data_IF_027519676037
#
_entry.id   IF_027519676037
#
_cell.length_a   1.000
_cell.length_b   1.000
_cell.length_c   1.000
_cell.angle_alpha   90.00
_cell.angle_beta   90.00
_cell.angle_gamma   90.00
#
_symmetry.space_group_name_H-M   'P 1'
#
loop_
_entity.id
_entity.type
_entity.pdbx_description
1 polymer ?
#
# COMPACT_ATOMS: atom_id res chain seq x y z
N UNK A 1 -7.09 19.70 -27.71
CA UNK A 1 -6.86 20.49 -27.04
C UNK A 1 -5.60 19.91 -26.17
N UNK A 2 -4.44 20.04 -26.30
CA UNK A 2 -3.54 19.94 -25.08
C UNK A 2 -3.09 20.78 -24.47
N UNK A 3 -3.65 20.11 -22.85
CA UNK A 3 -3.38 20.72 -21.70
C UNK A 3 -2.03 20.42 -21.60
N UNK A 4 -1.01 21.38 -21.48
CA UNK A 4 0.06 21.77 -20.42
C UNK A 4 0.17 21.81 -19.24
N UNK A 5 0.07 20.89 -18.78
CA UNK A 5 0.62 20.65 -16.91
C UNK A 5 1.99 21.68 -16.94
N UNK A 6 1.60 22.80 -16.13
CA UNK A 6 2.86 23.52 -16.51
C UNK A 6 3.06 23.05 -14.62
N UNK A 7 4.33 22.12 -14.64
CA UNK A 7 5.07 22.21 -13.22
C UNK A 7 5.63 23.39 -13.20
N UNK A 8 5.41 23.84 -12.00
CA UNK A 8 5.41 24.91 -11.14
C UNK A 8 6.51 24.19 -10.50
N UNK A 9 7.77 24.42 -10.83
CA UNK A 9 9.45 23.76 -9.86
C UNK A 9 8.85 25.28 -9.02
N UNK A 10 8.85 25.30 -7.91
CA UNK A 10 8.93 26.65 -7.10
C UNK A 10 10.48 25.86 -6.32
N UNK A 11 11.52 26.60 -7.09
CA UNK A 11 13.25 26.88 -6.84
C UNK A 11 12.63 27.82 -5.25
N UNK A 12 12.85 27.19 -3.58
CA UNK A 12 12.85 28.13 -2.89
C UNK A 12 14.07 28.35 -2.74
N UNK A 13 14.73 29.57 -3.12
CA UNK A 13 15.96 30.25 -3.02
C UNK A 13 15.55 30.07 -1.25
N UNK A 14 17.04 29.41 -0.59
CA UNK A 14 16.94 29.44 0.70
C UNK A 14 17.75 31.07 1.13
N UNK A 15 16.55 31.71 1.49
CA UNK A 15 17.05 32.63 2.24
C UNK A 15 17.79 32.56 3.34
N UNK A 16 19.34 32.33 3.38
CA UNK A 16 19.38 32.00 4.95
C UNK A 16 19.59 32.97 5.79
N UNK A 17 18.11 32.50 6.25
CA UNK A 17 17.33 33.01 7.78
C UNK A 17 18.38 32.62 8.86
N UNK A 18 18.92 33.20 9.96
CA UNK A 18 19.45 32.96 11.02
C UNK A 18 18.37 31.78 11.28
N UNK A 19 19.05 30.61 11.29
CA UNK A 19 18.24 29.08 12.04
C UNK A 19 18.48 29.14 13.58
N UNK A 20 17.42 29.24 14.21
CA UNK A 20 17.82 29.60 15.88
C UNK A 20 16.76 27.90 16.10
N UNK A 21 17.83 27.39 17.18
CA UNK A 21 17.46 26.17 17.61
C UNK A 21 16.33 26.60 18.91
N UNK A 22 15.35 25.39 18.72
CA UNK A 22 14.54 25.53 20.10
C UNK A 22 15.21 25.27 21.33
N UNK A 23 15.39 26.00 22.23
CA UNK A 23 15.32 25.87 23.98
C UNK A 23 13.76 25.18 24.22
N UNK A 24 13.86 24.72 24.70
CA UNK A 24 12.26 23.93 25.69
C UNK A 24 12.11 23.93 26.46
N UNK A 25 13.14 25.09 27.18
CA UNK A 25 12.93 25.65 28.57
C UNK A 25 12.94 27.22 28.59
N UNK A 26 13.09 28.12 27.57
CA UNK A 26 13.12 29.38 27.25
C UNK A 26 12.05 29.78 26.42
N UNK A 27 10.93 31.42 26.34
CA UNK A 27 10.98 31.65 25.17
C UNK A 27 11.87 31.97 24.14
N UNK A 28 11.72 32.24 22.44
CA UNK A 28 13.07 32.79 22.16
C UNK A 28 12.13 33.71 20.76
N UNK A 29 12.71 33.61 19.67
CA UNK A 29 12.58 34.52 18.41
C UNK A 29 11.47 33.21 17.65
N UNK A 30 10.17 33.88 17.81
CA UNK A 30 9.44 33.03 16.93
C UNK A 30 8.49 32.05 18.32
N UNK A 31 9.39 31.86 18.49
CA UNK A 31 8.11 30.54 19.91
C UNK A 31 8.42 30.84 20.91
N UNK A 32 7.21 30.75 21.77
CA UNK A 32 6.94 30.45 23.43
C UNK A 32 7.32 29.11 24.04
N UNK A 33 7.76 28.94 25.18
CA UNK A 33 7.47 27.91 26.21
C UNK A 33 6.56 28.38 27.30
N UNK A 34 5.58 27.68 27.35
CA UNK A 34 5.27 28.07 28.62
C UNK A 34 4.73 26.36 29.31
N UNK A 35 5.05 26.37 30.66
CA UNK A 35 5.43 24.95 31.01
C UNK A 35 5.65 23.93 29.73
N UNK A 36 5.11 22.68 30.21
CA UNK A 36 5.95 21.82 29.14
C UNK A 36 5.36 22.07 27.92
N UNK A 37 4.82 23.15 27.09
CA UNK A 37 4.23 23.46 25.43
C UNK A 37 5.12 24.37 24.94
N UNK A 38 5.57 24.23 23.68
CA UNK A 38 6.28 25.21 22.76
C UNK A 38 5.49 25.27 22.10
N UNK A 39 4.98 26.47 22.03
CA UNK A 39 4.14 27.14 20.73
C UNK A 39 4.90 27.96 19.57
N UNK A 40 4.81 27.67 18.16
CA UNK A 40 5.43 27.85 17.32
C UNK A 40 4.52 28.85 16.04
N UNK A 41 4.58 30.50 17.07
CA UNK A 41 4.15 31.62 16.41
C UNK A 41 4.75 32.14 15.00
N UNK A 42 5.68 32.16 15.14
CA UNK A 42 6.63 32.51 14.30
C UNK A 42 6.70 32.17 12.65
N UNK A 43 7.30 32.37 11.70
CA UNK A 43 7.38 31.52 10.26
C UNK A 43 9.14 31.88 10.14
N UNK A 44 9.48 30.46 9.78
CA UNK A 44 10.91 30.45 9.81
C UNK A 44 11.22 28.58 9.77
N UNK A 45 12.47 28.79 10.21
CA UNK A 45 13.34 27.29 10.45
C UNK A 45 14.05 27.40 11.45
N UNK A 46 13.61 26.20 12.11
CA UNK A 46 14.24 25.88 13.52
C UNK A 46 14.60 24.40 13.92
N UNK A 47 15.92 24.33 14.04
CA UNK A 47 16.21 23.00 14.76
C UNK A 47 16.11 22.73 15.86
N UNK A 48 15.70 21.15 16.03
CA UNK A 48 15.70 20.80 17.11
C UNK A 48 17.09 19.18 17.09
N UNK A 49 16.92 19.15 17.92
CA UNK A 49 18.21 18.88 18.73
C UNK A 49 18.10 17.96 19.59
N UNK A 50 18.85 16.66 20.10
CA UNK A 50 18.85 15.98 21.47
C UNK A 50 17.53 15.28 21.96
N UNK A 51 17.65 15.16 23.20
CA UNK A 51 16.26 14.31 23.77
C UNK A 51 15.20 14.85 24.57
N UNK A 52 13.65 15.23 24.23
CA UNK A 52 12.98 15.80 25.22
C UNK A 52 12.03 14.75 25.98
N UNK A 53 11.46 15.41 26.98
CA UNK A 53 10.36 14.17 27.42
C UNK A 53 9.59 14.91 27.34
N UNK A 54 8.04 14.70 27.74
CA UNK A 54 7.05 15.49 27.80
C UNK A 54 6.43 16.40 28.02
N UNK A 55 6.97 16.98 26.44
CA UNK A 55 7.10 18.14 25.60
C UNK A 55 5.91 17.99 24.74
N UNK A 56 4.93 19.06 24.32
CA UNK A 56 4.24 19.24 23.28
C UNK A 56 4.44 20.27 22.34
N UNK A 57 4.77 20.14 21.03
CA UNK A 57 5.05 21.34 20.11
C UNK A 57 3.81 21.93 19.48
N UNK A 58 3.24 22.70 19.41
CA UNK A 58 2.27 23.58 18.83
C UNK A 58 3.07 24.26 17.78
N UNK A 59 2.13 24.25 16.46
CA UNK A 59 2.50 24.88 15.50
C UNK A 59 1.09 25.62 15.12
N UNK A 60 1.64 26.81 15.38
CA UNK A 60 0.00 27.97 15.12
C UNK A 60 0.64 28.61 13.99
N UNK A 61 1.77 29.09 13.34
CA UNK A 61 1.70 29.46 12.12
C UNK A 61 2.68 28.66 11.24
N UNK A 62 2.87 28.31 10.19
CA UNK A 62 3.24 27.66 9.17
C UNK A 62 5.39 27.99 9.19
N UNK A 63 5.73 26.55 9.66
CA UNK A 63 7.50 26.29 9.67
C UNK A 63 8.12 25.48 8.72
N UNK A 64 9.40 25.67 9.35
CA UNK A 64 9.99 24.62 8.82
C UNK A 64 10.67 23.74 10.28
N UNK A 65 10.68 22.84 10.70
CA UNK A 65 11.10 22.18 11.63
C UNK A 65 12.69 21.14 11.33
N UNK A 66 14.04 21.33 11.64
CA UNK A 66 14.74 20.42 10.48
C UNK A 66 15.26 19.55 12.36
N UNK A 67 15.03 18.32 11.60
CA UNK A 67 15.11 17.28 13.15
C UNK A 67 16.51 16.35 12.62
N UNK A 68 17.18 17.12 13.36
CA UNK A 68 18.78 15.97 13.32
C UNK A 68 19.35 15.73 14.45
N UNK A 69 18.90 14.19 14.37
CA UNK A 69 18.46 13.16 15.45
C UNK A 69 17.74 13.58 17.09
N UNK A 70 16.69 14.36 16.42
CA UNK A 70 15.84 14.56 17.72
C UNK A 70 14.76 13.45 18.19
N UNK A 71 14.61 13.68 20.12
CA UNK A 71 13.85 12.76 20.29
C UNK A 71 12.72 13.07 21.28
N UNK A 72 11.57 12.97 21.30
CA UNK A 72 10.90 13.17 21.81
C UNK A 72 9.69 12.31 22.94
N UNK A 73 9.61 12.20 23.79
CA UNK A 73 9.32 10.99 24.08
C UNK A 73 8.33 11.53 25.21
N UNK A 74 7.00 11.37 25.27
CA UNK A 74 5.94 11.41 25.97
C UNK A 74 5.24 10.71 26.85
N UNK A 75 5.00 10.23 28.15
CA UNK A 75 4.39 9.64 29.11
C UNK A 75 3.21 10.13 29.70
N UNK A 76 2.92 10.98 29.31
CA UNK A 76 1.39 11.77 29.66
C UNK A 76 0.64 12.10 29.02
N UNK A 77 -0.27 13.05 28.76
CA UNK A 77 -1.40 13.26 28.19
C UNK A 77 -0.77 13.79 26.93
N UNK A 78 0.71 14.54 26.87
CA UNK A 78 0.95 15.32 25.77
C UNK A 78 1.24 14.76 24.31
N UNK A 79 0.68 15.13 23.18
CA UNK A 79 0.58 14.70 21.82
C UNK A 79 1.96 15.62 21.57
N UNK A 80 2.74 14.70 20.81
CA UNK A 80 4.19 15.04 20.68
C UNK A 80 3.86 16.45 19.65
N UNK A 81 3.57 16.85 18.68
CA UNK A 81 3.21 17.42 17.87
C UNK A 81 1.76 18.11 17.50
N UNK A 82 1.52 18.97 17.70
CA UNK A 82 -0.08 19.57 17.20
C UNK A 82 0.74 20.50 16.24
N UNK A 83 -0.24 20.41 14.64
CA UNK A 83 -0.43 21.20 13.73
C UNK A 83 -1.63 21.79 13.97
N UNK A 84 -1.88 23.38 13.92
CA UNK A 84 -3.33 24.28 14.14
C UNK A 84 -3.84 24.37 13.05
N UNK A 85 -4.95 24.86 12.86
CA UNK A 85 -5.65 24.97 11.40
C UNK A 85 -5.16 25.59 10.38
N UNK A 86 -5.15 25.20 9.31
CA UNK A 86 -4.90 25.77 8.35
C UNK A 86 -3.06 26.17 7.92
N UNK A 87 -2.47 25.59 8.79
CA UNK A 87 -1.33 25.53 8.64
C UNK A 87 -0.32 24.49 8.27
N UNK A 88 0.83 24.84 7.83
CA UNK A 88 1.84 23.72 7.18
C UNK A 88 3.31 23.53 7.85
N UNK A 89 3.05 22.28 8.02
CA UNK A 89 4.70 22.18 9.17
C UNK A 89 5.52 21.34 7.94
N UNK A 90 6.46 21.74 7.92
CA UNK A 90 7.66 21.10 7.34
C UNK A 90 8.63 20.69 8.05
N UNK A 91 8.97 19.41 7.82
CA UNK A 91 9.76 18.14 8.58
C UNK A 91 10.80 17.96 7.80
N UNK A 92 12.17 18.80 8.20
CA UNK A 92 13.19 18.56 7.55
C UNK A 92 14.30 17.23 8.10
N UNK A 93 14.29 15.72 7.41
CA UNK A 93 15.49 14.69 8.20
C UNK A 93 16.70 15.20 7.67
N UNK A 94 18.04 14.77 8.60
CA UNK A 94 18.72 14.66 8.14
C UNK A 94 19.74 13.22 9.03
N UNK A 95 18.65 12.87 10.03
CA UNK A 95 19.37 12.05 11.22
C UNK A 95 18.08 11.27 11.39
N UNK A 96 18.31 10.04 12.24
CA UNK A 96 17.33 9.39 12.89
C UNK A 96 16.69 9.65 14.17
N UNK A 97 15.41 10.27 13.97
CA UNK A 97 14.26 11.44 14.99
C UNK A 97 13.49 10.13 15.23
N UNK A 98 13.14 10.47 16.52
CA UNK A 98 11.94 9.48 16.99
C UNK A 98 10.83 10.20 17.77
N UNK A 99 9.51 9.92 17.59
CA UNK A 99 8.58 10.51 18.34
C UNK A 99 7.68 9.19 18.90
N UNK A 100 7.38 9.83 20.17
CA UNK A 100 6.49 9.05 21.08
C UNK A 100 5.37 9.72 21.40
N UNK A 101 4.05 9.10 21.55
CA UNK A 101 3.25 9.07 22.64
C UNK A 101 3.10 8.46 23.89
N UNK A 102 1.98 8.38 24.39
CA UNK A 102 1.87 6.82 25.28
C UNK A 102 0.18 7.14 25.33
N UNK A 103 -0.49 5.78 26.21
CA UNK A 103 -1.67 5.62 25.90
C UNK A 103 -2.48 6.41 26.56
N UNK A 104 -2.38 7.37 27.47
CA UNK A 104 -2.69 8.64 28.13
C UNK A 104 -2.92 9.69 26.89
N UNK A 105 -2.37 10.00 25.60
CA UNK A 105 -2.40 10.89 24.87
C UNK A 105 -3.59 11.57 24.83
N UNK A 106 -3.91 12.97 25.30
CA UNK A 106 -5.26 13.93 24.44
C UNK A 106 -5.93 13.86 23.25
N UNK A 107 -4.76 13.80 22.44
CA UNK A 107 -5.13 13.37 20.83
C UNK A 107 -4.93 12.15 20.33
N UNK A 108 -5.64 11.59 18.96
CA UNK A 108 -5.24 10.10 19.24
C UNK A 108 -4.30 10.37 17.92
N UNK A 109 -3.04 10.70 17.90
CA UNK A 109 -1.95 10.86 16.93
C UNK A 109 -0.40 10.79 17.46
N UNK A 110 0.35 10.50 17.48
CA UNK A 110 2.19 11.64 17.63
C UNK A 110 2.19 12.58 17.07
N UNK A 111 1.63 12.58 15.91
CA UNK A 111 1.36 13.85 14.98
C UNK A 111 0.50 14.04 14.53
N UNK A 112 -0.63 15.19 15.02
CA UNK A 112 -1.89 15.36 15.11
C UNK A 112 -2.58 16.57 14.13
N UNK A 113 -2.91 16.77 12.76
CA UNK A 113 -3.25 17.77 12.20
C UNK A 113 -4.85 18.37 12.40
N UNK A 114 -4.81 19.53 13.17
CA UNK A 114 -6.05 20.06 12.92
C UNK A 114 -6.93 20.33 11.25
N UNK A 115 -8.04 20.84 11.11
CA UNK A 115 -8.35 20.70 10.03
C UNK A 115 -7.90 22.19 9.14
N UNK A 116 -7.80 21.51 7.60
CA UNK A 116 -7.07 21.88 6.76
C UNK A 116 -5.44 21.66 6.96
N UNK A 117 -4.91 21.39 7.99
CA UNK A 117 -3.22 21.47 8.00
C UNK A 117 -3.06 20.28 7.36
N UNK A 118 -1.41 21.11 7.07
CA UNK A 118 -0.46 19.99 5.48
C UNK A 118 0.69 19.50 6.17
N UNK A 119 0.76 18.69 6.26
CA UNK A 119 2.37 17.85 6.75
C UNK A 119 3.14 17.13 4.91
N UNK A 120 4.65 18.53 5.37
CA UNK A 120 5.64 18.06 4.28
C UNK A 120 6.66 16.98 4.98
N UNK A 121 7.06 16.12 5.04
CA UNK A 121 8.20 15.63 5.23
C UNK A 121 9.33 15.15 4.28
N UNK A 122 10.39 15.75 4.56
CA UNK A 122 11.27 15.76 3.41
C UNK A 122 12.84 15.66 4.18
N UNK A 123 14.10 15.39 2.91
CA UNK A 123 15.19 14.80 3.42
C UNK A 123 15.68 13.67 2.91
N UNK A 124 16.90 13.23 3.96
CA UNK A 124 17.45 12.10 3.74
C UNK A 124 17.41 11.32 4.84
N UNK A 125 17.04 11.70 5.93
CA UNK A 125 17.07 10.76 7.13
C UNK A 125 15.61 10.02 7.59
N UNK A 126 15.40 9.80 8.52
CA UNK A 126 14.53 8.84 9.01
C UNK A 126 13.52 9.17 10.27
N UNK A 127 12.19 9.47 10.46
CA UNK A 127 11.89 9.87 11.45
C UNK A 127 10.84 8.11 11.52
N UNK A 128 10.71 8.08 12.99
CA UNK A 128 10.08 7.08 13.70
C UNK A 128 8.81 7.50 14.80
N UNK A 129 8.00 6.91 14.27
CA UNK A 129 6.82 7.38 15.45
C UNK A 129 6.25 6.05 15.71
N UNK A 130 5.95 6.28 17.45
CA UNK A 130 6.13 4.90 18.10
C UNK A 130 4.72 5.16 19.20
N UNK A 131 3.01 5.28 18.10
CA UNK A 131 2.00 5.10 18.78
C UNK A 131 1.82 4.33 19.41
N UNK A 132 1.37 4.73 21.06
CA UNK A 132 0.89 3.93 22.02
C UNK A 132 -0.40 3.81 22.30
N UNK A 133 -0.86 5.49 21.82
CA UNK A 133 -2.96 5.54 21.93
C UNK A 133 -3.40 4.82 20.48
N UNK A 134 -3.24 5.59 19.37
CA UNK A 134 -3.82 5.26 18.52
C UNK A 134 -3.09 5.24 16.82
N UNK A 135 -2.87 6.85 16.78
CA UNK A 135 -2.26 6.72 15.21
C UNK A 135 -0.59 7.21 15.65
N UNK A 136 -0.07 6.84 14.50
CA UNK A 136 1.12 7.43 13.95
C UNK A 136 1.27 9.17 13.76
N UNK A 137 0.45 9.29 12.85
CA UNK A 137 -0.09 10.52 12.10
C UNK A 137 -1.39 10.38 12.00
N UNK A 138 -2.57 11.51 12.83
CA UNK A 138 -3.48 11.49 12.32
C UNK A 138 -4.06 12.90 11.94
N UNK A 139 -5.30 12.85 11.34
CA UNK A 139 -5.75 14.47 10.97
C UNK A 139 -7.64 14.53 10.71
N UNK A 140 -8.58 15.76 11.13
CA UNK A 140 -9.20 15.90 11.10
C UNK A 140 -9.99 16.59 9.32
N UNK A 141 -10.46 17.63 9.22
CA UNK A 141 -10.91 16.71 7.61
C UNK A 141 -10.27 18.26 7.05
N UNK A 142 -10.10 18.00 5.60
CA UNK A 142 -9.13 18.52 4.84
C UNK A 142 -7.56 18.57 5.47
N UNK A 143 -7.06 17.66 5.96
CA UNK A 143 -5.91 17.50 6.34
C UNK A 143 -5.14 16.37 5.08
N UNK A 144 -3.76 16.73 5.02
CA UNK A 144 -2.66 16.32 3.92
C UNK A 144 -1.61 16.25 4.48
N UNK A 145 -0.91 14.92 3.47
CA UNK A 145 0.69 14.76 3.91
C UNK A 145 1.24 14.31 2.33
N UNK A 146 2.50 14.96 2.35
CA UNK A 146 3.41 14.86 1.38
C UNK A 146 5.04 14.34 2.43
N UNK A 147 5.28 12.77 1.65
CA UNK A 147 6.78 12.84 1.98
C UNK A 147 7.80 12.30 0.83
N UNK A 148 9.11 13.25 0.63
CA UNK A 148 9.64 13.30 -0.27
C UNK A 148 11.06 12.98 -0.03
N UNK A 149 11.95 13.16 -1.54
CA UNK A 149 13.76 13.42 -1.16
C UNK A 149 14.04 12.55 -0.60
N UNK A 150 13.77 11.14 -0.61
CA UNK A 150 14.26 10.01 0.01
C UNK A 150 14.01 9.97 1.64
N UNK A 151 12.88 10.60 2.13
CA UNK A 151 12.94 10.68 3.77
C UNK A 151 12.45 9.12 3.65
N UNK A 152 12.42 8.55 4.94
CA UNK A 152 11.98 7.50 5.88
C UNK A 152 11.18 7.85 6.78
N UNK A 153 9.97 7.04 6.82
CA UNK A 153 8.48 6.87 7.68
C UNK A 153 8.12 5.70 8.29
N UNK A 154 8.84 5.46 9.51
CA UNK A 154 8.97 4.26 10.30
C UNK A 154 7.50 4.58 11.00
N UNK A 155 6.87 3.98 10.96
CA UNK A 155 5.66 3.57 12.50
C UNK A 155 5.46 2.09 13.04
N UNK A 156 5.26 2.34 14.31
CA UNK A 156 5.84 1.20 14.95
C UNK A 156 4.76 1.22 15.76
N UNK A 157 3.63 0.56 15.80
CA UNK A 157 2.31 0.98 16.77
C UNK A 157 2.66 -0.37 17.96
N UNK A 158 2.30 0.09 19.17
CA UNK A 158 2.15 -0.99 20.24
C UNK A 158 0.85 -0.53 20.84
N UNK A 159 -0.17 -0.15 20.16
CA UNK A 159 -1.47 -0.02 20.78
C UNK A 159 -2.28 -1.18 20.16
N UNK A 160 -2.81 -1.53 20.60
CA UNK A 160 -4.79 -2.79 20.22
C UNK A 160 -5.22 -1.96 19.33
N UNK A 161 -5.66 -0.42 19.25
CA UNK A 161 -6.03 -0.05 18.64
C UNK A 161 -5.68 0.76 17.55
N UNK A 162 -3.90 1.01 17.61
CA UNK A 162 -3.02 1.53 16.34
C UNK A 162 -3.25 1.18 15.25
N UNK A 163 -3.22 2.53 14.71
CA UNK A 163 -2.95 2.46 13.12
C UNK A 163 -1.89 3.20 12.82
N UNK A 164 -1.42 3.36 11.16
CA UNK A 164 0.00 4.46 10.82
C UNK A 164 -0.28 5.22 10.90
N UNK A 165 -1.15 5.86 9.71
CA UNK A 165 -1.67 7.32 9.06
C UNK A 165 -3.31 7.00 8.73
N UNK A 166 -3.39 8.10 9.11
CA UNK A 166 -5.41 8.54 8.75
C UNK A 166 -5.51 9.87 8.68
N UNK A 167 -5.75 10.24 7.61
CA UNK A 167 -5.97 11.52 6.87
C UNK A 167 -7.43 11.53 5.96
N UNK A 168 -7.87 13.14 6.13
CA UNK A 168 -9.17 13.10 5.16
C UNK A 168 -8.98 13.77 4.33
N UNK A 169 -7.92 13.99 3.22
CA UNK A 169 -7.99 14.93 2.03
C UNK A 169 -6.89 13.85 1.34
N UNK A 170 -5.33 13.86 1.14
CA UNK A 170 -4.48 13.32 0.05
C UNK A 170 -3.53 12.74 0.96
N UNK A 171 -3.03 11.68 1.11
CA UNK A 171 -1.46 11.40 1.18
C UNK A 171 -0.71 10.94 0.06
N UNK A 172 0.42 11.29 0.12
CA UNK A 172 2.06 11.59 -1.43
C UNK A 172 2.65 10.83 -1.21
N UNK A 173 3.18 9.91 -1.07
CA UNK A 173 4.79 9.51 -1.07
C UNK A 173 5.56 9.57 -2.53
N UNK A 174 6.52 10.61 -2.65
CA UNK A 174 7.33 11.05 -3.83
C UNK A 174 8.02 10.63 -3.14
N UNK A 175 9.11 9.51 -3.89
CA UNK A 175 10.79 9.60 -3.68
C UNK A 175 10.83 9.25 -2.21
N UNK A 176 9.98 8.26 -1.89
CA UNK A 176 10.17 7.96 -0.23
C UNK A 176 10.19 6.64 0.45
N UNK A 177 10.60 5.88 1.85
CA UNK A 177 10.28 5.01 2.00
C UNK A 177 9.17 5.13 3.46
N UNK A 178 8.61 4.05 3.74
CA UNK A 178 7.79 3.76 4.64
C UNK A 178 7.70 2.42 4.98
N UNK A 179 7.26 2.66 6.22
CA UNK A 179 7.49 0.99 7.43
C UNK A 179 6.49 1.20 8.09
N UNK A 180 5.69 0.73 8.19
CA UNK A 180 4.56 0.11 9.00
C UNK A 180 4.61 -1.48 9.60
N UNK A 181 4.31 -0.90 11.03
CA UNK A 181 3.94 -2.43 11.84
C UNK A 181 2.92 -2.07 13.05
N UNK A 182 1.67 -2.85 12.84
CA UNK A 182 1.16 -2.40 14.41
C UNK A 182 -0.38 -3.57 13.92
N UNK A 183 -1.28 -2.86 14.64
CA UNK A 183 -2.59 -3.95 14.53
C UNK A 183 -3.38 -3.46 13.25
N UNK A 184 -3.64 -1.99 12.97
CA UNK A 184 -4.53 -1.84 12.60
C UNK A 184 -4.16 -1.29 10.43
N UNK A 185 -5.02 -0.13 10.22
CA UNK A 185 -4.87 0.48 8.99
C UNK A 185 -3.13 0.76 8.77
N UNK A 186 -2.24 0.30 7.72
CA UNK A 186 -0.97 1.13 7.28
C UNK A 186 -1.58 2.39 6.82
N UNK A 187 -1.88 2.47 5.79
CA UNK A 187 -2.21 3.94 5.10
C UNK A 187 -3.97 3.66 5.49
N UNK A 188 -4.78 4.80 5.76
CA UNK A 188 -5.97 5.24 5.25
C UNK A 188 -6.04 6.87 5.36
N UNK A 189 -6.96 6.86 3.99
CA UNK A 189 -7.51 8.02 3.63
C UNK A 189 -8.83 8.09 2.65
N UNK A 190 -9.68 8.95 3.73
CA UNK A 190 -10.92 9.28 2.93
C UNK A 190 -10.69 9.65 1.75
N UNK A 191 -9.71 10.51 0.71
CA UNK A 191 -9.18 11.05 -0.06
C UNK A 191 -8.57 10.16 -1.06
N UNK A 192 -7.12 10.84 -1.75
CA UNK A 192 -6.45 10.16 -2.50
C UNK A 192 -5.14 9.61 -2.13
N UNK A 193 -4.51 8.34 -2.24
CA UNK A 193 -3.32 8.37 -1.91
C UNK A 193 -2.42 7.87 -3.31
N UNK A 194 -1.10 8.36 -3.22
CA UNK A 194 -0.26 8.32 -4.28
C UNK A 194 0.97 7.79 -3.61
N UNK A 195 1.20 6.58 -4.34
CA UNK A 195 2.93 6.22 -4.05
C UNK A 195 3.15 5.93 -5.37
N UNK A 196 4.39 7.46 -5.45
CA UNK A 196 5.61 7.35 -6.51
C UNK A 196 6.61 6.56 -6.62
N UNK A 197 7.28 6.70 -6.15
CA UNK A 197 8.84 5.87 -5.97
C UNK A 197 9.23 5.59 -4.76
N UNK A 198 9.96 4.55 -4.13
CA UNK A 198 10.19 4.64 -2.98
C UNK A 198 9.73 2.69 -2.75
N UNK A 199 9.90 2.83 -1.26
CA UNK A 199 9.83 1.68 -0.82
C UNK A 199 8.79 1.44 0.13
N UNK A 200 8.04 0.66 0.52
CA UNK A 200 6.92 -0.01 0.99
C UNK A 200 6.72 -1.38 1.72
N UNK A 201 6.39 -0.97 2.59
CA UNK A 201 6.51 -2.20 3.41
C UNK A 201 5.53 -2.35 4.93
N UNK A 202 4.22 -3.40 5.00
CA UNK A 202 3.18 -2.77 5.96
C UNK A 202 2.98 -4.03 6.57
N UNK A 203 3.42 -4.34 7.59
CA UNK A 203 2.44 -6.00 8.45
C UNK A 203 1.17 -4.98 9.28
N UNK A 204 0.43 -5.32 9.04
CA UNK A 204 -1.26 -5.27 10.01
C UNK A 204 -1.39 -6.49 10.50
N UNK A 205 -1.55 -6.47 11.64
CA UNK A 205 -2.50 -7.76 12.09
C UNK A 205 -4.00 -8.15 12.27
N UNK A 206 -4.78 -6.75 12.42
CA UNK A 206 -6.15 -6.80 12.39
C UNK A 206 -6.37 -5.85 11.32
N UNK A 207 -6.13 -5.13 10.57
CA UNK A 207 -6.53 -3.91 9.42
C UNK A 207 -5.99 -4.01 8.08
N UNK A 208 -6.49 -3.18 7.06
CA UNK A 208 -6.01 -3.40 5.98
C UNK A 208 -4.67 -3.00 5.94
N UNK A 209 -3.64 -3.42 4.46
CA UNK A 209 -2.66 -2.79 4.65
C UNK A 209 -2.82 -1.14 4.06
N UNK A 210 -3.60 -0.99 2.99
CA UNK A 210 -4.24 0.53 2.19
C UNK A 210 -5.45 0.41 2.03
N UNK A 211 -6.16 1.54 2.38
CA UNK A 211 -7.32 2.07 2.15
C UNK A 211 -7.18 3.27 1.82
N UNK A 212 -8.35 3.49 1.20
CA UNK A 212 -8.32 4.62 0.44
C UNK A 212 -9.97 4.45 -0.29
N UNK A 213 -10.67 6.02 0.21
CA UNK A 213 -12.56 5.79 0.33
C UNK A 213 -12.36 6.50 -1.08
N UNK A 214 -10.94 6.83 -1.96
CA UNK A 214 -11.49 7.43 -3.25
C UNK A 214 -10.55 6.96 -4.06
N UNK A 215 -9.10 7.16 -4.43
CA UNK A 215 -8.78 6.99 -5.66
C UNK A 215 -6.75 6.28 -4.83
N UNK A 216 -6.68 5.57 -5.70
CA UNK A 216 -5.40 4.93 -5.42
C UNK A 216 -4.58 4.82 -6.37
N UNK A 217 -3.33 5.44 -6.62
CA UNK A 217 -2.49 5.71 -7.57
C UNK A 217 -0.72 4.82 -7.15
N UNK A 218 -0.47 4.24 -7.93
CA UNK A 218 0.79 3.00 -7.56
C UNK A 218 1.77 3.31 -9.00
N UNK A 219 2.84 3.81 -8.78
CA UNK A 219 3.73 3.76 -9.61
C UNK A 219 3.80 5.12 -10.58
N UNK A 220 4.30 5.54 -11.68
CA UNK A 220 4.23 6.52 -12.67
C UNK A 220 4.00 5.96 -13.64
N UNK A 221 3.22 6.60 -15.07
CA UNK A 221 2.77 6.89 -16.30
C UNK A 221 4.55 6.47 -16.72
N UNK A 222 5.22 5.62 -17.58
CA UNK A 222 6.51 5.04 -18.00
C UNK A 222 7.30 5.34 -16.89
N UNK A 223 7.07 4.64 -15.68
CA UNK A 223 7.90 4.33 -14.81
C UNK A 223 8.43 3.05 -15.17
N UNK A 224 10.06 2.82 -14.06
CA UNK A 224 10.32 1.46 -14.12
C UNK A 224 10.10 0.56 -12.99
N UNK A 225 9.85 -0.72 -13.35
CA UNK A 225 9.50 -2.04 -12.38
C UNK A 225 10.45 -1.67 -10.71
N UNK A 226 11.60 -1.27 -10.79
CA UNK A 226 12.12 -0.75 -9.85
C UNK A 226 11.95 0.15 -9.01
N UNK A 227 11.72 1.20 -9.72
CA UNK A 227 11.78 2.60 -9.17
C UNK A 227 10.92 2.39 -7.77
N UNK A 228 9.76 1.54 -7.57
CA UNK A 228 8.19 1.22 -6.86
C UNK A 228 8.77 0.00 -6.18
N UNK A 229 8.11 -0.27 -4.73
CA UNK A 229 8.30 -1.01 -4.34
C UNK A 229 7.09 -1.00 -2.78
N UNK A 230 6.42 -2.17 -3.08
CA UNK A 230 4.98 -2.29 -2.11
C UNK A 230 5.11 -3.84 -1.60
N UNK A 231 5.24 -4.51 -0.28
CA UNK A 231 5.00 -5.04 0.61
C UNK A 231 3.90 -5.47 1.21
N UNK A 232 2.70 -5.95 1.27
CA UNK A 232 1.92 -5.96 2.59
C UNK A 232 1.80 -7.27 3.11
N UNK A 233 1.74 -7.33 4.47
CA UNK A 233 1.24 -8.35 4.91
C UNK A 233 -0.29 -8.23 5.47
N UNK A 234 -1.47 -8.89 5.98
CA UNK A 234 -2.38 -8.62 6.74
C UNK A 234 -3.05 -9.79 6.53
N UNK A 235 -4.00 -9.79 8.01
CA UNK A 235 -5.09 -10.58 8.37
C UNK A 235 -6.77 -9.94 7.86
N UNK A 236 -6.81 -8.93 7.38
CA UNK A 236 -7.70 -8.26 6.80
C UNK A 236 -7.76 -8.27 4.86
N UNK A 237 -7.84 -7.28 4.14
CA UNK A 237 -7.83 -6.97 3.01
C UNK A 237 -6.54 -6.19 2.79
N UNK A 238 -5.65 -6.62 1.61
CA UNK A 238 -4.30 -6.16 1.38
C UNK A 238 -4.46 -4.66 1.12
N UNK A 239 -5.08 -4.26 -0.13
CA UNK A 239 -6.09 -2.94 -0.81
C UNK A 239 -7.29 -2.95 -0.96
N UNK A 240 -7.54 -1.99 -0.39
CA UNK A 240 -9.12 -1.34 -0.11
C UNK A 240 -9.13 -0.15 -1.25
N UNK A 241 -9.84 0.36 -2.22
CA UNK A 241 -10.09 1.83 -2.98
C UNK A 241 -11.01 1.51 -3.42
N UNK A 242 -11.69 2.57 -3.84
CA UNK A 242 -12.96 3.29 -5.18
C UNK A 242 -12.26 2.97 -6.48
N UNK A 243 -11.08 3.43 -6.53
CA UNK A 243 -10.19 3.34 -8.17
C UNK A 243 -8.71 3.20 -8.01
N UNK A 244 -8.50 2.11 -8.19
CA UNK A 244 -7.14 1.62 -7.73
C UNK A 244 -6.57 1.93 -9.57
N UNK A 245 -5.24 2.50 -10.22
CA UNK A 245 -4.31 2.37 -11.11
C UNK A 245 -2.83 2.21 -10.58
N UNK A 246 -2.46 0.73 -11.25
CA UNK A 246 -1.38 0.72 -11.25
C UNK A 246 -0.23 0.75 -12.50
N UNK A 247 0.29 1.42 -12.51
CA UNK A 247 0.96 1.68 -13.44
C UNK A 247 2.33 1.03 -13.54
N UNK A 248 3.56 0.53 -12.64
CA UNK A 248 5.04 0.30 -12.59
C UNK A 248 4.50 -0.38 -11.34
N UNK A 249 6.03 -0.89 -10.95
CA UNK A 249 6.58 -1.35 -9.83
C UNK A 249 6.23 -2.81 -9.61
N UNK A 250 6.61 -3.36 -8.15
CA UNK A 250 6.48 -4.52 -7.60
C UNK A 250 5.73 -4.36 -6.57
N UNK A 251 4.63 -5.40 -6.65
CA UNK A 251 3.18 -5.28 -5.40
C UNK A 251 3.88 -6.91 -4.81
N UNK A 252 3.81 -7.08 -3.59
CA UNK A 252 3.54 -8.44 -2.85
C UNK A 252 2.47 -8.09 -1.97
N UNK A 253 1.50 -8.89 -1.93
CA UNK A 253 0.17 -8.98 -1.06
C UNK A 253 -0.09 -10.25 -0.74
N UNK A 254 0.06 -10.70 0.64
CA UNK A 254 -0.14 -11.62 1.42
C UNK A 254 -1.55 -11.26 2.54
N UNK A 255 -2.56 -11.82 2.48
CA UNK A 255 -3.83 -11.59 3.25
C UNK A 255 -4.65 -12.50 3.50
N UNK A 256 -5.25 -12.05 4.52
CA UNK A 256 -6.25 -13.48 5.28
C UNK A 256 -7.43 -13.07 4.34
N UNK A 257 -7.61 -11.82 4.51
CA UNK A 257 -8.89 -11.34 2.97
C UNK A 257 -8.76 -11.67 2.07
N UNK A 258 -9.26 -10.57 1.03
CA UNK A 258 -8.77 -10.60 -0.24
C UNK A 258 -7.77 -9.91 -0.28
N UNK A 259 -7.01 -10.33 -1.77
CA UNK A 259 -5.72 -9.11 -2.20
C UNK A 259 -6.00 -7.97 -2.34
N UNK A 260 -6.75 -7.73 -3.33
CA UNK A 260 -7.42 -6.40 -3.58
C UNK A 260 -8.85 -6.27 -3.77
N UNK A 261 -9.75 -5.79 -2.96
CA UNK A 261 -11.06 -5.01 -2.90
C UNK A 261 -11.38 -3.80 -3.71
N UNK A 262 -11.94 -3.62 -4.66
CA UNK A 262 -11.94 -2.70 -5.52
C UNK A 262 -13.68 -2.01 -5.41
N UNK A 263 -13.79 -1.19 -4.09
CA UNK A 263 -15.24 -1.39 -3.35
C UNK A 263 -15.51 -0.09 -2.63
N UNK A 264 -16.20 0.44 -2.62
CA UNK A 264 -16.63 1.99 -1.76
C UNK A 264 -18.69 1.96 -1.82
N UNK A 265 -19.13 2.68 -0.92
CA UNK A 265 -20.59 2.52 -0.72
C UNK A 265 -21.10 3.37 -2.17
N UNK A 266 -20.44 3.56 -3.22
CA UNK A 266 -20.97 4.43 -4.21
C UNK A 266 -20.76 3.16 -5.16
N UNK A 267 -20.33 1.96 -5.52
CA UNK A 267 -20.70 0.89 -5.72
C UNK A 267 -21.02 -0.80 -5.39
N UNK A 268 -22.16 -0.51 -5.26
CA UNK A 268 -23.29 -1.17 -4.59
C UNK A 268 -23.60 -2.45 -5.14
N UNK A 269 -22.92 -3.65 -5.03
CA UNK A 269 -22.54 -5.08 -5.88
C UNK A 269 -24.43 -5.27 -6.41
N UNK A 270 -25.19 -4.34 -6.37
CA UNK A 270 -26.88 -4.54 -6.76
C UNK A 270 -26.66 -4.02 -8.31
N UNK A 271 -25.84 -3.24 -8.70
CA UNK A 271 -25.81 -2.46 -10.01
C UNK A 271 -25.26 -3.14 -11.04
N UNK A 272 -25.27 -3.47 -11.67
CA UNK A 272 -24.61 -4.18 -12.80
C UNK A 272 -23.94 -2.92 -13.50
N UNK A 273 -23.04 -2.77 -13.61
CA UNK A 273 -22.49 -1.90 -13.98
C UNK A 273 -21.26 -1.93 -15.79
N UNK A 274 -21.99 -1.87 -16.68
CA UNK A 274 -21.48 -2.12 -18.24
C UNK A 274 -20.69 -0.59 -18.84
N UNK A 275 -19.20 -0.67 -18.59
CA UNK A 275 -18.54 -0.18 -19.19
C UNK A 275 -18.14 1.54 -18.79
N UNK A 276 -18.94 1.70 -17.53
CA UNK A 276 -18.41 3.25 -16.59
C UNK A 276 -18.78 2.86 -15.36
N UNK A 277 -18.26 2.12 -15.05
CA UNK A 277 -18.56 1.82 -13.33
C UNK A 277 -17.81 2.79 -12.40
N UNK A 278 -18.65 3.25 -11.37
CA UNK A 278 -17.70 3.92 -10.38
C UNK A 278 -16.19 3.70 -9.44
N UNK A 279 -16.34 2.15 -9.67
CA UNK A 279 -15.78 1.72 -8.77
C UNK A 279 -14.45 0.68 -10.76
N UNK A 280 -13.19 1.11 -10.13
CA UNK A 280 -12.55 0.25 -11.09
C UNK A 280 -11.00 -0.12 -10.97
N UNK A 281 -10.46 -1.44 -11.34
CA UNK A 281 -9.16 -1.54 -10.88
C UNK A 281 -8.36 -1.17 -12.71
N UNK A 282 -7.35 -0.48 -13.16
CA UNK A 282 -6.64 -0.52 -14.00
C UNK A 282 -5.19 -0.74 -13.68
N UNK A 283 -4.57 -1.90 -14.15
CA UNK A 283 -2.97 -2.00 -14.48
C UNK A 283 -2.83 -1.88 -15.64
N UNK A 284 -1.85 -1.26 -15.55
CA UNK A 284 -0.96 -0.75 -16.99
C UNK A 284 0.73 -1.47 -16.94
N UNK A 285 0.65 -1.59 -16.42
CA UNK A 285 2.63 -2.52 -16.09
C UNK A 285 2.94 -2.75 -14.81
N UNK A 286 3.95 -3.38 -14.84
CA UNK A 286 4.91 -3.92 -13.11
C UNK A 286 4.77 -5.54 -13.20
N UNK A 287 4.77 -5.75 -11.89
CA UNK A 287 4.84 -7.21 -11.44
C UNK A 287 4.12 -7.25 -10.34
N UNK A 288 2.88 -7.70 -9.96
CA UNK A 288 2.45 -7.97 -8.85
C UNK A 288 1.98 -9.51 -8.20
N UNK A 289 2.17 -9.56 -7.50
CA UNK A 289 1.88 -10.70 -6.86
C UNK A 289 0.77 -11.17 -5.46
N UNK A 290 0.18 -12.07 -5.78
CA UNK A 290 -1.18 -11.88 -4.22
C UNK A 290 -0.96 -13.42 -3.82
N UNK A 291 -1.23 -13.17 -2.86
CA UNK A 291 -1.39 -14.80 -1.66
C UNK A 291 -2.59 -14.37 -0.70
N UNK A 292 -3.91 -14.63 -1.33
CA UNK A 292 -4.76 -14.91 -0.23
C UNK A 292 -5.51 -16.06 -0.13
N UNK A 293 -6.39 -15.61 1.34
CA UNK A 293 -7.53 -16.84 1.35
C UNK A 293 -8.84 -16.46 1.22
N UNK A 294 -9.02 -15.10 1.08
CA UNK A 294 -10.73 -14.70 0.55
C UNK A 294 -10.06 -14.15 -1.11
N UNK A 295 -10.65 -13.79 -1.92
CA UNK A 295 -10.70 -13.27 -3.10
C UNK A 295 -8.87 -12.86 -3.43
N UNK A 296 -8.64 -12.99 -4.56
CA UNK A 296 -7.37 -12.65 -5.10
C UNK A 296 -7.60 -10.84 -5.32
N UNK A 297 -8.48 -10.76 -6.10
CA UNK A 297 -9.10 -9.42 -6.89
C UNK A 297 -10.48 -9.15 -6.51
N UNK A 298 -11.14 -8.72 -5.76
CA UNK A 298 -13.04 -8.45 -5.87
C UNK A 298 -12.79 -7.04 -5.95
N UNK A 299 -13.64 -6.63 -6.98
CA UNK A 299 -14.27 -5.88 -7.63
C UNK A 299 -15.55 -5.51 -8.24
N UNK A 300 -16.16 -4.50 -7.50
CA UNK A 300 -17.84 -4.67 -7.86
C UNK A 300 -17.63 -3.18 -9.08
N UNK A 301 -16.78 -3.74 -10.27
CA UNK A 301 -16.96 -2.74 -11.66
C UNK A 301 -15.49 -3.48 -12.34
N UNK A 302 -15.12 -2.24 -13.29
CA UNK A 302 -14.53 -2.95 -14.52
C UNK A 302 -12.82 -3.50 -13.56
N UNK A 303 -12.43 -4.81 -14.11
CA UNK A 303 -10.73 -4.45 -14.10
C UNK A 303 -10.76 -4.73 -15.72
N UNK A 304 -9.26 -3.40 -15.99
CA UNK A 304 -8.80 -3.54 -17.44
C UNK A 304 -7.36 -3.81 -16.91
N UNK A 305 -6.38 -4.87 -17.79
CA UNK A 305 -5.24 -5.04 -17.26
C UNK A 305 -4.51 -4.80 -18.87
N UNK A 306 -3.39 -4.24 -19.29
CA UNK A 306 -3.46 -3.48 -20.72
C UNK A 306 -1.55 -3.81 -20.40
N UNK A 307 -0.67 -4.25 -19.65
CA UNK A 307 0.63 -4.67 -19.21
C UNK A 307 0.93 -5.44 -18.37
N UNK A 308 2.18 -5.69 -17.85
CA UNK A 308 2.77 -6.45 -16.83
C UNK A 308 2.45 -7.29 -16.75
N UNK A 309 2.92 -8.32 -15.64
CA UNK A 309 3.11 -9.27 -14.98
C UNK A 309 1.84 -10.10 -13.77
N UNK A 310 1.25 -10.77 -13.47
CA UNK A 310 0.51 -10.90 -12.45
C UNK A 310 0.28 -12.31 -12.37
N UNK A 311 0.30 -12.69 -11.15
CA UNK A 311 0.29 -13.73 -10.66
C UNK A 311 -0.88 -13.85 -9.13
N UNK A 312 -1.96 -14.21 -9.07
CA UNK A 312 -2.87 -14.56 -8.21
C UNK A 312 -2.69 -16.04 -7.51
N UNK A 313 -2.92 -16.57 -6.41
CA UNK A 313 -3.17 -17.73 -5.40
C UNK A 313 -4.10 -17.13 -4.55
N UNK A 314 -5.47 -17.68 -4.83
CA UNK A 314 -6.53 -17.07 -4.05
C UNK A 314 -7.14 -18.38 -3.22
N UNK A 315 -8.26 -18.31 -1.97
CA UNK A 315 -9.24 -18.67 -1.63
C UNK A 315 -8.83 -20.30 -0.82
N UNK A 316 -9.54 -20.14 0.08
CA UNK A 316 -9.31 -21.49 0.94
C UNK A 316 -10.73 -22.02 0.72
N UNK A 317 -11.72 -21.61 0.62
CA UNK A 317 -12.89 -22.03 0.37
C UNK A 317 -13.91 -22.21 -1.24
N UNK A 318 -14.76 -22.76 -1.56
CA UNK A 318 -15.05 -22.93 -2.94
C UNK A 318 -15.71 -21.89 -3.61
N UNK A 319 -16.26 -20.43 -3.06
CA UNK A 319 -16.72 -19.47 -3.01
C UNK A 319 -15.53 -18.38 -3.26
N UNK A 320 -14.43 -18.47 -2.70
CA UNK A 320 -13.38 -17.28 -3.30
C UNK A 320 -12.88 -17.79 -4.66
N UNK A 321 -12.40 -16.86 -5.73
CA UNK A 321 -12.12 -16.78 -6.93
C UNK A 321 -10.46 -15.69 -6.50
N UNK A 322 -9.63 -16.50 -7.58
CA UNK A 322 -8.72 -15.51 -8.11
C UNK A 322 -9.26 -14.06 -8.66
N UNK A 323 -9.76 -13.69 -9.44
CA UNK A 323 -10.75 -12.67 -9.61
C UNK A 323 -11.93 -13.11 -10.09
N UNK A 324 -12.54 -12.21 -8.48
CA UNK A 324 -14.45 -11.81 -8.53
C UNK A 324 -14.15 -10.46 -9.39
N UNK A 325 -15.21 -10.44 -10.28
CA UNK A 325 -15.77 -8.80 -10.83
C UNK A 325 -17.25 -9.16 -10.93
N UNK A 326 -17.90 -7.72 -10.62
CA UNK A 326 -19.21 -7.63 -10.99
C UNK A 326 -19.38 -6.84 -12.38
N UNK A 327 -18.12 -6.30 -12.93
CA UNK A 327 -18.31 -5.46 -13.98
C UNK A 327 -16.92 -6.10 -14.87
N UNK A 328 -17.03 -5.92 -16.20
CA UNK A 328 -16.28 -6.24 -17.22
C UNK A 328 -14.49 -6.58 -16.95
N UNK A 329 -13.99 -7.85 -16.72
CA UNK A 329 -12.53 -8.04 -17.21
C UNK A 329 -12.19 -7.77 -18.29
N UNK A 330 -11.20 -6.97 -18.91
CA UNK A 330 -10.83 -6.80 -20.31
C UNK A 330 -9.35 -7.10 -19.64
N UNK A 331 -8.55 -8.01 -20.62
CA UNK A 331 -6.95 -7.87 -20.94
C UNK A 331 -6.71 -7.82 -22.20
N UNK A 332 -5.99 -6.74 -22.61
CA UNK A 332 -5.57 -6.07 -23.74
C UNK A 332 -3.74 -6.57 -24.00
N UNK A 333 -3.38 -6.89 -22.31
CA UNK A 333 -1.80 -7.14 -22.68
C UNK A 333 -1.39 -7.53 -21.61
N UNK A 334 0.17 -8.02 -21.29
CA UNK A 334 0.85 -8.44 -20.35
C UNK A 334 0.51 -9.89 -19.96
N UNK A 335 0.64 -10.43 -18.87
CA UNK A 335 0.45 -11.87 -18.44
C UNK A 335 0.24 -12.03 -17.11
N UNK A 336 -1.17 -12.81 -17.38
CA UNK A 336 -1.71 -13.30 -15.99
C UNK A 336 -2.08 -14.58 -15.33
N UNK A 337 -1.26 -14.95 -14.33
CA UNK A 337 -1.49 -16.37 -14.19
C UNK A 337 -2.48 -16.42 -13.24
N UNK A 338 -3.74 -16.81 -12.54
CA UNK A 338 -4.82 -16.93 -11.39
C UNK A 338 -5.38 -18.13 -11.21
N UNK A 339 -4.99 -18.51 -9.78
CA UNK A 339 -5.73 -19.81 -9.42
C UNK A 339 -5.67 -19.46 -8.24
N UNK A 340 -7.42 -20.59 -7.77
CA UNK A 340 -8.00 -21.05 -6.97
C UNK A 340 -7.95 -21.97 -6.92
N UNK A 341 -8.76 -22.14 -5.48
CA UNK A 341 -8.79 -23.76 -5.06
C UNK A 341 -10.01 -24.22 -4.99
N UNK A 342 -10.57 -23.28 -6.09
CA UNK A 342 -12.37 -24.17 -6.52
C UNK A 342 -12.28 -24.24 -7.48
N UNK A 343 -12.81 -25.44 -8.73
CA UNK A 343 -12.83 -25.54 -10.02
C UNK A 343 -14.18 -24.43 -10.49
N UNK A 344 -14.64 -24.01 -9.12
CA UNK A 344 -15.59 -23.32 -9.82
C UNK A 344 -15.41 -21.97 -10.07
N UNK A 345 -14.40 -21.49 -9.55
CA UNK A 345 -14.04 -20.19 -9.67
C UNK A 345 -13.69 -19.91 -10.63
N UNK A 346 -14.00 -19.90 -11.90
CA UNK A 346 -13.70 -19.65 -13.07
C UNK A 346 -13.47 -18.04 -13.32
N UNK A 347 -12.36 -17.67 -14.19
CA UNK A 347 -11.86 -16.23 -14.41
C UNK A 347 -12.79 -16.28 -16.25
N UNK A 348 -13.15 -14.77 -16.05
CA UNK A 348 -14.22 -14.50 -16.91
C UNK A 348 -13.80 -13.26 -17.78
N UNK A 349 -12.64 -13.37 -19.15
CA UNK A 349 -12.00 -12.18 -19.41
C UNK A 349 -12.43 -12.34 -21.23
N UNK A 350 -12.61 -10.80 -21.06
CA UNK A 350 -12.86 -10.41 -22.43
C UNK A 350 -10.71 -10.17 -22.83
N UNK A 351 -10.45 -10.99 -23.50
CA UNK A 351 -9.26 -10.47 -24.36
C UNK A 351 -8.56 -11.20 -25.80
N UNK A 352 -8.09 -10.29 -26.11
CA UNK A 352 -7.56 -10.98 -27.65
C UNK A 352 -5.88 -11.33 -27.82
N UNK A 353 -5.91 -11.81 -26.10
CA UNK A 353 -4.20 -13.06 -25.90
C UNK A 353 -4.51 -14.30 -26.15
N UNK A 354 -3.66 -15.36 -26.18
CA UNK A 354 -4.04 -16.43 -26.02
C UNK A 354 -4.29 -16.83 -24.25
N UNK A 355 -5.36 -17.51 -24.15
CA UNK A 355 -5.53 -17.65 -22.66
C UNK A 355 -5.87 -18.74 -22.66
N UNK A 356 -5.71 -20.07 -21.93
CA UNK A 356 -5.84 -21.27 -21.39
C UNK A 356 -6.46 -21.49 -20.41
N UNK A 357 -6.59 -22.52 -19.73
CA UNK A 357 -7.32 -23.32 -18.38
C UNK A 357 -6.59 -24.55 -18.07
N UNK A 358 -6.47 -24.96 -16.61
CA UNK A 358 -5.61 -25.74 -16.33
C UNK A 358 -6.82 -26.32 -15.21
N UNK A 359 -7.70 -27.78 -15.25
CA UNK A 359 -8.84 -27.71 -13.77
C UNK A 359 -8.13 -29.37 -13.69
N UNK A 360 -7.93 -29.36 -11.98
CA UNK A 360 -7.37 -30.08 -11.96
C UNK A 360 -6.46 -30.10 -10.17
N UNK A 361 -6.50 -31.19 -9.68
CA UNK A 361 -5.01 -30.67 -8.18
C UNK A 361 -4.36 -30.44 -8.90
N UNK A 362 -3.40 -29.40 -8.22
CA UNK A 362 -1.97 -29.21 -8.44
C UNK A 362 -1.98 -29.14 -6.28
N UNK A 363 -0.75 -29.64 -6.18
CA UNK A 363 -0.56 -29.53 -4.83
C UNK A 363 0.61 -28.72 -4.60
N UNK A 364 0.67 -27.86 -3.39
CA UNK A 364 1.22 -26.84 -3.03
C UNK A 364 3.31 -27.48 -3.22
N UNK A 365 4.06 -26.76 -3.33
CA UNK A 365 5.43 -27.17 -3.06
C UNK A 365 6.14 -27.40 -4.46
N UNK A 366 4.99 -27.50 -5.75
CA UNK A 366 5.27 -28.24 -6.93
C UNK A 366 5.99 -26.43 -7.68
N UNK A 367 7.06 -27.00 -8.34
CA UNK A 367 7.48 -25.61 -9.41
C UNK A 367 6.42 -25.70 -10.88
N UNK A 368 5.81 -24.73 -10.69
CA UNK A 368 5.03 -24.31 -11.96
C UNK A 368 5.69 -23.41 -12.95
N UNK A 369 5.89 -23.61 -14.21
CA UNK A 369 6.81 -22.44 -15.03
C UNK A 369 5.90 -22.54 -16.40
N UNK A 370 5.70 -21.04 -17.05
CA UNK A 370 4.79 -20.75 -17.76
C UNK A 370 5.70 -20.44 -18.94
N UNK A 371 6.21 -21.02 -19.72
CA UNK A 371 7.19 -20.50 -21.36
C UNK A 371 6.51 -20.40 -22.46
N UNK A 372 6.80 -19.49 -23.37
CA UNK A 372 6.41 -19.44 -24.74
C UNK A 372 7.18 -20.60 -24.95
N UNK A 373 6.16 -20.79 -26.15
CA UNK A 373 6.87 -22.64 -27.04
C UNK A 373 8.11 -21.95 -28.13
N UNK A 374 8.79 -21.11 -27.88
CA UNK A 374 9.96 -20.41 -28.42
C UNK A 374 10.91 -20.82 -27.17
N UNK A 375 10.20 -21.25 -25.74
CA UNK A 375 11.36 -21.58 -25.34
C UNK A 375 11.65 -20.50 -23.83
N UNK A 376 11.03 -19.30 -24.30
CA UNK A 376 11.43 -17.87 -23.22
C UNK A 376 10.25 -18.30 -22.03
N UNK A 377 11.07 -18.32 -21.14
CA UNK A 377 10.18 -17.96 -19.70
C UNK A 377 9.73 -17.29 -19.43
N UNK A 378 8.21 -17.43 -19.24
CA UNK A 378 7.32 -16.23 -18.51
C UNK A 378 6.93 -15.53 -17.09
N UNK A 379 6.79 -16.88 -16.72
CA UNK A 379 7.00 -16.49 -15.06
C UNK A 379 7.50 -18.63 -14.62
N UNK A 380 7.59 -18.31 -13.48
CA UNK A 380 8.39 -19.48 -12.92
C UNK A 380 8.30 -19.07 -11.28
N UNK A 381 7.16 -19.85 -10.45
CA UNK A 381 6.59 -20.06 -9.50
C UNK A 381 6.61 -21.06 -8.56
N UNK A 382 6.89 -21.42 -7.45
CA UNK A 382 6.55 -22.75 -6.71
C UNK A 382 5.13 -22.03 -6.26
N UNK A 383 3.97 -23.29 -6.13
CA UNK A 383 2.64 -23.49 -5.95
C UNK A 383 2.75 -23.31 -4.13
N UNK A 384 2.24 -22.08 -4.16
CA UNK A 384 2.11 -21.63 -2.30
C UNK A 384 1.46 -22.73 -1.75
N UNK A 385 0.07 -22.82 -1.90
CA UNK A 385 -0.71 -24.08 -1.85
C UNK A 385 -1.41 -24.83 -3.10
N UNK A 386 -2.38 -25.92 -2.37
CA UNK A 386 -2.93 -26.77 -3.24
C UNK A 386 -4.43 -26.06 -4.05
N UNK A 387 -3.76 -26.27 -5.77
CA UNK A 387 -5.32 -25.14 -5.91
C UNK A 387 -5.55 -26.56 -7.03
N UNK A 388 -7.38 -25.79 -7.40
CA UNK A 388 -7.84 -26.87 -8.69
C UNK A 388 -8.05 -25.88 -10.00
N UNK A 389 -8.01 -24.64 -10.06
CA UNK A 389 -8.10 -24.04 -11.19
C UNK A 389 -6.89 -22.99 -11.26
N UNK A 390 -6.87 -23.30 -12.52
CA UNK A 390 -5.85 -22.09 -13.28
C UNK A 390 -6.27 -21.47 -14.44
N UNK A 391 -5.93 -20.24 -14.40
CA UNK A 391 -6.01 -19.04 -15.79
C UNK A 391 -4.63 -19.00 -16.02
N UNK A 392 -4.19 -18.95 -17.19
CA UNK A 392 -3.14 -18.33 -18.27
C UNK A 392 -3.34 -17.48 -19.30
N UNK A 393 -3.18 -15.97 -19.35
CA UNK A 393 -3.17 -15.40 -20.95
C UNK A 393 -1.55 -14.84 -21.21
N UNK A 394 -1.43 -14.94 -22.72
CA UNK A 394 -0.26 -14.19 -22.65
C UNK A 394 -0.73 -13.71 -23.91
N UNK A 395 0.57 -12.74 -24.86
CA UNK A 395 0.33 -12.75 -26.34
C UNK A 395 0.90 -13.62 -26.97
N UNK A 396 2.11 -14.32 -26.94
CA UNK A 396 2.49 -15.55 -27.70
C UNK A 396 1.62 -17.15 -27.18
N UNK A 397 2.10 -17.76 -28.22
CA UNK A 397 1.43 -19.31 -27.52
C UNK A 397 2.58 -19.88 -26.58
N UNK A 398 1.84 -20.60 -25.62
CA UNK A 398 3.01 -21.19 -24.56
C UNK A 398 2.15 -22.29 -23.81
N UNK A 399 3.30 -22.93 -22.97
CA UNK A 399 3.11 -24.16 -22.61
C UNK A 399 3.23 -24.08 -21.00
N UNK A 400 2.80 -24.70 -20.06
CA UNK A 400 2.63 -24.83 -18.65
C UNK A 400 3.36 -26.12 -17.79
N UNK A 401 4.19 -25.97 -17.32
CA UNK A 401 4.92 -27.15 -16.71
C UNK A 401 4.37 -26.97 -15.51
N UNK A 402 4.39 -28.60 -14.91
CA UNK A 402 4.79 -28.88 -13.07
C UNK A 402 5.67 -29.86 -12.89
N UNK A 403 6.74 -29.37 -12.41
CA UNK A 403 7.85 -30.04 -12.06
C UNK A 403 8.42 -30.59 -13.24
N UNK A 404 8.59 -29.95 -13.96
CA UNK A 404 9.36 -30.82 -15.51
C UNK A 404 8.26 -31.04 -16.60
N UNK A 405 7.23 -31.61 -15.43
CA UNK A 405 5.92 -32.41 -16.73
C UNK A 405 4.50 -31.47 -17.11
N UNK A 406 4.22 -31.22 -18.40
CA UNK A 406 3.77 -30.11 -19.58
C UNK A 406 2.00 -30.74 -18.75
N UNK A 407 1.33 -29.53 -18.68
CA UNK A 407 -0.26 -30.04 -18.26
C UNK A 407 -1.06 -29.60 -19.50
N UNK A 408 -1.77 -30.17 -19.40
CA UNK A 408 -3.07 -30.20 -20.97
C UNK A 408 -3.88 -29.37 -20.23
N UNK A 409 -4.09 -28.34 -20.91
CA UNK A 409 -4.55 -27.12 -20.84
C UNK A 409 -5.79 -27.05 -22.23
N UNK A 410 -6.46 -26.71 -21.70
CA UNK A 410 -7.83 -26.35 -22.64
C UNK A 410 -8.04 -25.11 -22.91
N UNK A 411 -8.73 -24.66 -23.75
CA UNK A 411 -9.22 -23.05 -24.14
C UNK A 411 -10.44 -22.94 -22.85
N UNK A 412 -10.78 -21.36 -22.70
CA UNK A 412 -12.00 -21.17 -21.96
C UNK A 412 -12.71 -20.98 -22.34
N UNK A 413 -14.04 -21.67 -21.94
CA UNK A 413 -15.28 -21.73 -22.80
C UNK A 413 -15.72 -20.49 -23.41
N UNK A 414 -16.21 -20.61 -24.20
CA UNK A 414 -16.80 -19.16 -24.86
C UNK A 414 -18.05 -19.06 -24.07
N UNK A 415 -18.54 -19.20 -23.02
CA UNK A 415 -19.71 -19.04 -22.36
C UNK A 415 -20.25 -18.30 -22.06
N UNK A 416 -21.57 -18.51 -22.78
CA UNK A 416 -22.62 -17.28 -22.44
C UNK A 416 -22.73 -17.02 -20.98
N UNK A 417 -22.64 -15.79 -20.84
CA UNK A 417 -23.12 -14.94 -19.22
C UNK A 417 -23.86 -16.34 -18.46
N UNK A 418 -23.11 -16.66 -17.48
CA UNK A 418 -23.44 -17.28 -16.05
C UNK A 418 -23.40 -16.60 -15.07
N UNK A 419 -24.83 -15.89 -14.79
CA UNK A 419 -25.26 -14.75 -14.17
C UNK A 419 -24.25 -14.96 -12.40
N UNK A 420 -23.35 -13.92 -11.92
CA UNK A 420 -23.45 -14.22 -10.72
C UNK A 420 -24.16 -14.50 -9.58
N UNK A 421 -24.46 -15.79 -8.90
CA UNK A 421 -25.63 -15.71 -7.86
C UNK A 421 -25.31 -14.52 -6.62
N UNK A 422 -26.21 -13.75 -6.49
CA UNK A 422 -25.91 -13.55 -5.07
C UNK A 422 -25.76 -14.19 -3.75
N UNK A 423 -25.19 -14.31 -3.41
CA UNK A 423 -24.93 -14.85 -2.02
C UNK A 423 -24.00 -14.37 -0.91
N UNK A 424 -24.75 -13.72 0.31
CA UNK A 424 -24.21 -12.76 1.32
C UNK A 424 -23.32 -13.72 1.61
N UNK A 425 -21.85 -13.29 1.99
CA UNK A 425 -21.08 -14.03 3.57
C UNK A 425 -21.05 -14.23 4.28
N UNK A 426 -21.62 -14.98 5.00
CA UNK A 426 -21.32 -14.88 6.64
C UNK A 426 -19.64 -15.64 7.27
N UNK A 427 -18.81 -14.63 7.35
CA UNK A 427 -17.94 -15.12 7.77
C UNK A 427 -17.94 -15.95 9.15
N UNK A 428 -17.00 -17.20 8.40
CA UNK A 428 -16.99 -18.06 9.38
C UNK A 428 -15.32 -18.67 10.07
N UNK A 429 -15.37 -18.23 11.18
CA UNK A 429 -13.93 -18.66 11.41
C UNK A 429 -13.14 -19.85 11.86
N UNK A 430 -12.51 -20.25 10.91
CA UNK A 430 -11.42 -21.25 11.39
C UNK A 430 -10.49 -21.76 10.82
N UNK A 431 -9.12 -21.67 12.37
CA UNK A 431 -8.01 -22.16 12.45
C UNK A 431 -7.96 -23.80 11.81
N UNK A 432 -7.38 -23.69 10.82
CA UNK A 432 -6.29 -24.28 10.90
C UNK A 432 -5.05 -24.70 9.74
N UNK A 433 -3.76 -23.83 9.92
CA UNK A 433 -2.68 -24.18 8.42
C UNK A 433 -1.73 -23.96 8.87
N UNK A 434 -0.74 -24.74 8.43
CA UNK A 434 0.86 -24.34 8.86
C UNK A 434 1.09 -24.29 6.99
N UNK A 435 0.82 -23.15 6.66
CA UNK A 435 1.48 -22.62 5.33
C UNK A 435 3.04 -22.14 5.37
N UNK A 436 3.78 -23.02 4.30
CA UNK A 436 5.51 -22.58 3.97
C UNK A 436 5.67 -21.59 2.79
N UNK A 437 6.24 -20.53 3.68
CA UNK A 437 6.30 -19.60 2.69
C UNK A 437 6.67 -19.64 1.06
N UNK A 438 6.22 -18.76 0.15
CA UNK A 438 6.17 -18.49 -1.12
C UNK A 438 7.33 -17.83 -1.50
N UNK A 439 7.78 -19.25 -2.51
CA UNK A 439 9.50 -18.71 -3.58
C UNK A 439 9.09 -17.94 -5.12
N UNK A 440 9.49 -17.22 -5.34
CA UNK A 440 8.94 -16.51 -6.05
C UNK A 440 10.32 -16.45 -6.88
N UNK A 441 10.97 -16.73 -8.43
CA UNK A 441 11.66 -16.81 -9.17
C UNK A 441 11.03 -15.94 -10.70
N UNK A 442 11.91 -14.74 -10.27
CA UNK A 442 12.06 -13.63 -12.18
C UNK A 442 12.63 -14.05 -12.81
N UNK A 443 12.79 -13.62 -13.88
CA UNK A 443 14.17 -13.99 -14.76
C UNK A 443 15.20 -13.21 -14.82
N UNK A 444 16.07 -14.43 -14.26
CA UNK A 444 17.82 -13.90 -14.28
C UNK A 444 18.32 -13.41 -12.60
N UNK A 445 16.99 -13.75 -11.87
CA UNK A 445 17.90 -13.34 -10.30
C UNK A 445 16.84 -14.22 -9.27
N UNK A 446 18.09 -14.89 -8.55
CA UNK A 446 17.31 -16.17 -7.48
C UNK A 446 17.01 -14.85 -6.27
N UNK A 447 15.62 -14.91 -5.89
CA UNK A 447 15.22 -14.89 -5.02
C UNK A 447 14.99 -16.14 -4.00
N UNK A 448 15.75 -16.65 -3.10
CA UNK A 448 16.25 -17.41 -1.82
C UNK A 448 15.12 -17.22 -0.98
N UNK A 449 13.95 -18.01 -1.05
CA UNK A 449 12.46 -18.13 0.05
C UNK A 449 12.25 -16.30 0.83
N UNK A 450 11.09 -15.94 -0.25
CA UNK A 450 10.68 -14.80 0.58
C UNK A 450 9.82 -14.78 2.00
N UNK A 451 10.51 -14.69 2.74
CA UNK A 451 9.69 -14.19 4.34
C UNK A 451 10.11 -12.89 4.22
N UNK A 452 8.66 -12.62 4.15
CA UNK A 452 8.48 -10.67 4.06
C UNK A 452 9.51 -10.24 4.76
N UNK A 453 9.49 -10.97 6.00
CA UNK A 453 10.46 -10.56 6.78
C UNK A 453 12.06 -10.29 5.97
N UNK A 454 12.13 -11.32 4.72
CA UNK A 454 14.03 -11.17 5.07
C UNK A 454 13.72 -9.94 3.65
N UNK A 455 12.65 -9.19 3.14
CA UNK A 455 12.82 -8.10 2.01
C UNK A 455 12.91 -6.95 2.52
N UNK A 456 12.75 -6.83 4.10
CA UNK A 456 13.16 -5.60 4.89
C UNK A 456 15.02 -5.54 4.97
N UNK A 457 15.31 -6.99 5.29
CA UNK A 457 17.05 -6.80 5.12
C UNK A 457 17.76 -6.29 4.35
N UNK A 458 16.87 -6.86 2.97
CA UNK A 458 18.07 -5.91 1.67
C UNK A 458 17.76 -4.86 1.20
N UNK A 459 16.55 -3.36 1.57
CA UNK A 459 16.18 -2.76 1.27
C UNK A 459 16.97 -1.71 2.47
N UNK A 460 18.36 -2.46 3.23
CA UNK A 460 18.91 -1.78 4.52
C UNK A 460 20.48 -1.54 3.77
N UNK A 461 20.69 -2.01 2.84
CA UNK A 461 22.04 -1.86 2.14
C UNK A 461 22.24 -1.51 0.62
#
# INVERSE_FOLDING_TARGET
MRQKYVLIMIYLFSLSGVKSAIDFSTSGTGYTVSGDVVTISGGGAYDLENSETNKKIIVSKSCTLNLNTFSLKNDGSLTPILISESQTLTLVLTGKSNLQDSATNELDGVIYLQKGAYLLISGTGSLELTPKKLMGINGTDSTSLTVNDGATLNIYSTSSNGGGIYLKSSIIFNNANYIYNGRKNGIDSEGTIKLIKGGYSMTCESGKGIQSENELFFGEENGKIEDIYLAIKTNDIGIKAKKIEIYSGRIAIESIGDGISVDSSDCDGNVKCSGNCACSLTYKGGSMGILSKGDGIDANGDIKISGGLIYIFSGIYSDNKPIDQDGLLEITGGSVLAAGASSTGRVIAKTSQKAKIYTGRILGGGDLIASETSGTKIIAITVPKTIYYLYFNHANDFVITLDGTQLTLTEPSSGQDEQPGSGNPTHGSGDDDNDEPVVIKTNGHFIKRLNILMLISLLIF
#
